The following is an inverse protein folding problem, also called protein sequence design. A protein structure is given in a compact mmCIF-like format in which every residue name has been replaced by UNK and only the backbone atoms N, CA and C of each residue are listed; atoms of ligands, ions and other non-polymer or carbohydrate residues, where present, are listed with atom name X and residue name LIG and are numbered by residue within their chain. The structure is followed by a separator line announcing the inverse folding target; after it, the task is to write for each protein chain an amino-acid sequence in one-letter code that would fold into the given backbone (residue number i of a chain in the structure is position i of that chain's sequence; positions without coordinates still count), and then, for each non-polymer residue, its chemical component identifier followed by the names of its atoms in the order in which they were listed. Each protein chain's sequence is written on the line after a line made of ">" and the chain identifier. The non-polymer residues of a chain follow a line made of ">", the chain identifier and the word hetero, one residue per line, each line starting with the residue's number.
data_IF_239465079697
#
_entry.id   IF_239465079697
#
_cell.length_a   1.000
_cell.length_b   1.000
_cell.length_c   1.000
_cell.angle_alpha   90.00
_cell.angle_beta   90.00
_cell.angle_gamma   90.00
#
_symmetry.space_group_name_H-M   'P 1'
#
loop_
_entity.id
_entity.type
_entity.pdbx_description
1 polymer ?
#
# COMPACT_ATOMS: atom_id res chain seq x y z
N UNK A 1 3.31 -0.21 -9.09
CA UNK A 1 3.42 -0.82 -9.35
C UNK A 1 1.77 -0.71 -10.36
N UNK A 2 1.54 -1.83 -11.45
CA UNK A 2 1.03 -1.46 -12.59
C UNK A 2 0.07 -2.96 -12.11
N UNK A 3 -1.02 -2.82 -12.45
CA UNK A 3 -2.33 -3.78 -12.17
C UNK A 3 -3.19 -3.73 -13.83
N UNK A 4 -3.35 -4.68 -14.66
CA UNK A 4 -4.12 -4.96 -15.50
C UNK A 4 -5.85 -5.65 -15.75
N UNK A 5 -6.56 -5.78 -16.04
CA UNK A 5 -7.59 -6.80 -15.85
C UNK A 5 -7.49 -7.21 -17.38
N UNK A 6 -7.61 -7.80 -17.80
CA UNK A 6 -7.99 -8.23 -19.39
C UNK A 6 -8.71 -9.37 -19.54
N UNK A 7 -9.67 -9.48 -18.57
CA UNK A 7 -11.08 -9.91 -18.37
C UNK A 7 -12.11 -8.86 -18.72
N UNK A 8 -12.98 -9.68 -19.47
CA UNK A 8 -14.46 -8.84 -19.75
C UNK A 8 -15.50 -8.29 -18.44
N UNK A 9 -14.90 -8.74 -17.03
CA UNK A 9 -15.69 -8.49 -15.81
C UNK A 9 -14.77 -7.88 -14.85
N UNK A 10 -15.52 -6.94 -14.42
CA UNK A 10 -14.51 -5.99 -13.20
C UNK A 10 -13.83 -6.82 -12.25
N UNK A 11 -13.11 -6.76 -11.83
CA UNK A 11 -12.31 -7.29 -11.02
C UNK A 11 -11.97 -6.77 -9.61
N UNK A 12 -11.53 -6.89 -8.35
CA UNK A 12 -10.87 -6.64 -7.35
C UNK A 12 -9.23 -7.23 -6.84
N UNK A 13 -8.36 -6.56 -6.86
CA UNK A 13 -6.81 -6.72 -6.55
C UNK A 13 -6.72 -6.25 -5.24
N UNK A 14 -6.60 -7.10 -4.32
CA UNK A 14 -5.72 -7.27 -3.09
C UNK A 14 -4.25 -7.51 -3.35
N UNK A 15 -3.67 -6.51 -2.89
CA UNK A 15 -2.09 -6.40 -2.63
C UNK A 15 -1.46 -6.23 -1.03
N UNK A 16 -1.01 -7.67 -0.83
CA UNK A 16 -0.65 -7.55 0.26
C UNK A 16 0.83 -7.64 0.54
N UNK A 17 1.43 -6.29 1.49
CA UNK A 17 2.81 -6.10 1.11
C UNK A 17 3.35 -6.40 2.50
N UNK A 18 4.06 -6.91 3.28
CA UNK A 18 5.08 -7.08 4.24
C UNK A 18 6.40 -6.13 4.47
N UNK A 19 6.30 -5.90 5.69
CA UNK A 19 7.86 -5.18 5.83
C UNK A 19 8.89 -6.02 7.06
N UNK A 20 10.11 -5.77 6.98
CA UNK A 20 10.82 -6.09 8.23
C UNK A 20 11.24 -5.18 9.31
N UNK A 21 10.28 -4.39 9.64
CA UNK A 21 10.42 -3.51 10.20
C UNK A 21 8.46 -3.26 10.72
N UNK A 22 8.78 -3.15 12.33
CA UNK A 22 7.15 -2.77 12.80
C UNK A 22 6.74 -1.03 13.11
N UNK A 23 7.63 -0.35 12.80
CA UNK A 23 7.89 1.24 12.34
C UNK A 23 7.93 1.84 11.17
N UNK A 24 6.76 1.77 10.60
CA UNK A 24 7.02 2.13 9.28
C UNK A 24 5.90 2.94 8.58
N UNK A 25 5.41 4.00 7.48
CA UNK A 25 4.82 4.94 7.37
C UNK A 25 4.87 4.56 5.86
N UNK A 26 4.00 4.66 4.64
CA UNK A 26 3.67 4.55 3.47
C UNK A 26 3.24 6.04 2.84
N UNK A 27 3.34 6.66 1.98
CA UNK A 27 3.04 8.04 0.82
C UNK A 27 2.93 6.53 -0.20
N UNK A 28 1.71 7.05 -0.67
CA UNK A 28 1.00 6.60 -2.17
C UNK A 28 1.00 7.56 -2.78
N UNK A 29 0.47 7.26 -4.23
CA UNK A 29 -0.02 8.15 -5.71
C UNK A 29 -0.33 7.65 -6.46
N UNK A 30 -1.21 8.13 -7.34
CA UNK A 30 -1.70 7.49 -8.38
C UNK A 30 -3.06 6.80 -8.28
N UNK A 31 -3.41 5.99 -9.32
CA UNK A 31 -4.36 5.14 -9.10
C UNK A 31 -4.67 3.77 -8.12
N UNK A 32 -5.10 3.95 -6.73
CA UNK A 32 -5.29 3.38 -5.84
C UNK A 32 -6.47 3.81 -4.97
N UNK A 33 -7.42 2.51 -5.12
CA UNK A 33 -8.88 2.51 -4.36
C UNK A 33 -8.86 2.46 -3.12
N UNK A 34 -7.51 1.91 -2.80
CA UNK A 34 -7.83 1.97 -0.90
C UNK A 34 -6.63 1.73 -0.54
N UNK A 35 -6.30 2.11 0.19
CA UNK A 35 -4.97 1.70 1.58
C UNK A 35 -5.21 1.31 3.14
N UNK A 36 -4.82 0.03 3.72
CA UNK A 36 -5.25 -0.14 5.46
C UNK A 36 -3.47 -0.86 5.45
N UNK A 37 -3.16 -0.04 6.79
CA UNK A 37 -2.11 -1.03 7.71
C UNK A 37 -3.12 -2.14 8.08
N UNK A 38 -2.95 -3.18 7.82
CA UNK A 38 -3.82 -4.37 8.42
C UNK A 38 -3.01 -4.95 9.40
N UNK A 39 -1.91 -4.73 9.87
CA UNK A 39 -1.03 -5.35 10.88
C UNK A 39 -0.13 -4.23 10.65
N UNK A 40 0.91 -4.79 12.23
CA UNK A 40 1.89 -4.26 12.48
C UNK A 40 3.08 -4.18 11.22
N UNK A 41 3.49 -5.12 11.18
CA UNK A 41 4.53 -4.96 9.57
C UNK A 41 4.06 -4.99 8.30
N UNK A 42 2.49 -4.49 8.46
CA UNK A 42 1.84 -5.53 7.02
C UNK A 42 0.71 -4.64 6.63
N UNK A 43 0.70 -3.76 4.91
CA UNK A 43 0.05 -3.20 4.43
C UNK A 43 -0.78 -3.87 3.24
N UNK A 44 -2.14 -3.74 3.44
CA UNK A 44 -2.70 -3.60 2.40
C UNK A 44 -3.39 -3.06 1.58
N UNK A 45 -3.21 -3.14 0.18
CA UNK A 45 -3.44 -2.27 -0.95
C UNK A 45 -4.82 -2.63 -1.83
N UNK A 46 -5.62 -2.09 -2.44
CA UNK A 46 -6.60 -1.98 -3.01
C UNK A 46 -7.44 -1.41 -4.08
N UNK A 47 -7.58 -2.43 -5.28
CA UNK A 47 -7.18 -1.94 -6.71
C UNK A 47 -8.51 -2.31 -7.18
N UNK A 48 -9.85 -1.38 -7.74
CA UNK A 48 -10.89 -2.17 -8.17
C UNK A 48 -10.53 -1.59 -9.98
N UNK A 49 -11.20 -2.62 -10.94
CA UNK A 49 -10.50 -2.23 -12.06
C UNK A 49 -11.79 -2.71 -13.01
N UNK A 50 -12.25 -2.32 -13.71
CA UNK A 50 -13.30 -2.24 -14.43
C UNK A 50 -12.73 -3.54 -15.70
N UNK A 51 -13.96 -4.11 -16.55
CA UNK A 51 -13.68 -4.76 -17.75
C UNK A 51 -12.61 -4.32 -18.27
N UNK A 52 -11.53 -5.10 -19.23
CA UNK A 52 -10.43 -4.60 -20.00
C UNK A 52 -9.30 -2.92 -19.67
N UNK A 53 -9.25 -3.02 -18.23
CA UNK A 53 -8.63 -2.02 -17.59
C UNK A 53 -7.32 -1.84 -16.91
N UNK A 54 -6.80 -0.88 -17.34
CA UNK A 54 -5.20 -0.83 -16.36
C UNK A 54 -5.37 0.32 -15.18
N UNK A 55 -4.75 0.21 -13.94
CA UNK A 55 -4.28 0.95 -13.32
C UNK A 55 -2.75 1.23 -12.54
N UNK A 56 -2.37 2.19 -12.41
CA UNK A 56 -0.79 1.78 -11.96
C UNK A 56 -1.18 3.22 -10.91
N UNK A 57 -0.24 2.49 -9.80
CA UNK A 57 -0.21 3.43 -8.23
C UNK A 57 1.43 3.16 -8.31
N UNK A 58 1.81 4.29 -6.93
CA UNK A 58 2.95 4.13 -6.48
C UNK A 58 3.22 4.29 -5.12
N UNK A 59 4.50 3.56 -4.65
CA UNK A 59 4.08 3.98 -2.61
C UNK A 59 5.54 3.97 -2.61
N UNK A 60 6.04 4.66 -1.50
CA UNK A 60 7.64 5.09 -1.01
C UNK A 60 7.36 4.62 0.68
N UNK A 61 8.16 3.64 1.30
CA UNK A 61 7.74 2.82 2.39
C UNK A 61 8.87 3.60 3.10
N UNK A 62 8.75 4.19 4.13
CA UNK A 62 10.10 4.85 5.06
C UNK A 62 10.13 4.09 6.61
N UNK A 63 11.03 3.23 6.15
CA UNK A 63 10.97 2.24 7.42
C UNK A 63 11.86 2.99 8.77
N UNK A 64 11.24 2.62 10.25
CA UNK A 64 12.68 3.48 10.89
C UNK A 64 13.23 2.39 11.89
N UNK A 65 14.15 2.28 12.32
CA UNK A 65 15.27 1.58 13.09
C UNK A 65 15.76 2.48 13.49
N UNK A 66 15.95 1.61 14.92
CA UNK A 66 16.72 2.08 16.01
C UNK A 66 16.19 3.27 17.07
N UNK A 67 16.90 4.21 17.00
CA UNK A 67 16.50 5.61 17.60
C UNK A 67 15.38 6.23 17.31
N UNK A 68 15.45 5.98 16.12
CA UNK A 68 14.31 7.04 15.06
C UNK A 68 12.80 6.48 15.32
N UNK A 69 12.66 5.41 16.08
CA UNK A 69 11.55 4.99 16.67
C UNK A 69 10.74 6.00 17.12
N UNK A 70 11.25 6.77 17.62
CA UNK A 70 10.85 7.91 18.94
C UNK A 70 10.18 8.72 17.40
N UNK A 71 10.30 9.35 16.78
CA UNK A 71 9.84 10.08 15.02
C UNK A 71 8.80 9.84 14.41
N UNK A 72 9.05 8.21 14.79
CA UNK A 72 7.53 7.65 14.58
C UNK A 72 6.45 8.05 15.43
N UNK A 73 6.74 8.17 16.93
CA UNK A 73 5.45 7.91 17.94
C UNK A 73 5.18 9.18 17.43
N UNK A 74 6.07 10.24 17.65
CA UNK A 74 5.75 11.90 17.66
C UNK A 74 4.94 11.90 16.01
N UNK A 75 4.95 11.39 15.10
CA UNK A 75 4.05 11.97 13.90
C UNK A 75 3.11 10.88 14.04
N UNK A 76 2.66 10.03 14.75
CA UNK A 76 1.23 8.74 14.91
C UNK A 76 0.54 9.72 16.24
N UNK A 77 0.71 10.54 17.00
CA UNK A 77 -0.04 10.88 18.18
C UNK A 77 -0.98 12.32 17.36
#
# INVERSE_FOLDING_TARGET
>A
IEVRNTRDVPIKVEITRNFDAPHWDIAHSGSIDGYEKVDLDTAKFTVELAARSQKTFEYTTTMYQGVRTEDWQRRSR
#
